data_IF_923408091066
#
_entry.id   IF_923408091066
#
_cell.length_a   1.000
_cell.length_b   1.000
_cell.length_c   1.000
_cell.angle_alpha   90.00
_cell.angle_beta   90.00
_cell.angle_gamma   90.00
#
_symmetry.space_group_name_H-M   'P 1'
#
loop_
_entity.id
_entity.type
_entity.pdbx_description
1 polymer ?
#
# COMPACT_ATOMS: atom_id res chain seq x y z
N UNK A 1 39.07 10.22 -0.20
CA UNK A 1 37.71 9.49 0.58
C UNK A 1 37.65 9.45 1.75
N UNK A 2 36.70 9.96 2.79
CA UNK A 2 36.80 9.95 4.08
C UNK A 2 35.63 8.98 4.29
N UNK A 3 36.01 8.00 5.82
CA UNK A 3 34.78 6.82 6.20
C UNK A 3 34.33 7.30 7.55
N UNK A 4 33.11 7.35 7.51
CA UNK A 4 32.53 7.62 9.33
C UNK A 4 31.18 6.89 9.70
N UNK A 5 31.79 5.82 10.79
CA UNK A 5 31.33 4.88 11.23
C UNK A 5 30.24 5.16 12.61
N UNK A 6 28.98 4.88 12.47
CA UNK A 6 28.16 5.49 13.54
C UNK A 6 27.25 3.85 13.65
N UNK A 7 27.16 3.32 15.18
CA UNK A 7 26.20 2.44 15.33
C UNK A 7 24.76 2.78 16.20
N UNK A 8 24.08 2.14 15.79
CA UNK A 8 22.79 2.45 16.19
C UNK A 8 21.82 1.30 16.38
N UNK A 9 21.58 1.41 17.89
CA UNK A 9 20.45 0.20 17.73
C UNK A 9 19.38 -0.19 16.93
N UNK A 10 18.85 -1.27 16.73
CA UNK A 10 17.60 -1.89 15.96
C UNK A 10 16.90 -1.08 16.58
N UNK A 11 15.88 -0.72 15.40
CA UNK A 11 14.32 -0.74 15.82
C UNK A 11 13.44 -1.80 16.32
N UNK A 12 13.74 -2.78 16.13
CA UNK A 12 13.08 -4.28 16.22
C UNK A 12 14.19 -5.03 17.04
N UNK A 13 13.79 -6.12 17.38
CA UNK A 13 14.51 -7.46 17.92
C UNK A 13 15.09 -7.90 16.23
N UNK A 14 16.05 -8.43 16.71
CA UNK A 14 16.95 -9.02 15.33
C UNK A 14 16.41 -10.00 14.57
N UNK A 15 15.39 -10.94 15.68
CA UNK A 15 14.43 -11.93 15.00
C UNK A 15 12.84 -11.06 14.57
N UNK A 16 12.84 -10.17 15.18
CA UNK A 16 11.39 -9.60 14.40
C UNK A 16 12.05 -8.82 13.05
N UNK A 17 12.83 -8.48 13.21
CA UNK A 17 13.93 -7.95 12.05
C UNK A 17 13.80 -8.16 10.86
N UNK A 18 14.49 -9.86 11.00
CA UNK A 18 14.23 -10.86 10.05
C UNK A 18 12.92 -11.14 9.26
N UNK A 19 11.79 -11.14 10.45
CA UNK A 19 10.91 -11.71 9.75
C UNK A 19 9.95 -11.02 9.17
N UNK A 20 10.67 -9.66 9.46
CA UNK A 20 9.94 -8.17 8.80
C UNK A 20 10.54 -7.80 7.06
N UNK A 21 12.18 -8.30 7.32
CA UNK A 21 12.61 -8.43 5.93
C UNK A 21 12.30 -9.25 4.83
N UNK A 22 11.67 -10.54 5.79
CA UNK A 22 11.35 -11.75 5.04
C UNK A 22 10.01 -11.64 4.13
N UNK A 23 9.43 -11.00 5.57
CA UNK A 23 7.85 -10.33 4.62
C UNK A 23 7.74 -9.80 3.51
N UNK A 24 9.02 -8.04 3.55
CA UNK A 24 9.22 -7.59 2.66
C UNK A 24 9.22 -8.38 1.09
N UNK A 25 10.06 -8.65 1.13
CA UNK A 25 10.54 -9.88 -0.04
C UNK A 25 9.17 -10.65 -0.72
N UNK A 26 8.25 -10.98 0.59
CA UNK A 26 7.32 -11.54 -0.58
C UNK A 26 6.30 -11.17 -0.82
N UNK A 27 6.19 -10.02 -0.08
CA UNK A 27 5.26 -8.65 -0.37
C UNK A 27 5.66 -8.48 -1.89
N UNK A 28 6.48 -8.04 -2.24
CA UNK A 28 7.30 -7.20 -3.49
C UNK A 28 7.53 -8.20 -4.47
N UNK A 29 7.75 -9.24 -4.17
CA UNK A 29 7.99 -10.36 -5.25
C UNK A 29 6.59 -10.79 -6.38
N UNK A 30 5.05 -11.08 -4.71
CA UNK A 30 4.00 -11.68 -5.02
C UNK A 30 3.49 -9.97 -5.90
N UNK A 31 3.78 -8.98 -5.92
CA UNK A 31 3.71 -7.78 -6.66
C UNK A 31 4.38 -8.08 -8.56
N UNK A 32 5.27 -8.64 -8.08
CA UNK A 32 6.37 -8.64 -9.76
C UNK A 32 5.76 -10.13 -10.48
N UNK A 33 5.18 -10.95 -9.93
CA UNK A 33 5.19 -12.20 -10.77
C UNK A 33 3.94 -11.82 -11.78
N UNK A 34 4.86 -11.66 -13.02
CA UNK A 34 3.71 -12.07 -14.49
C UNK A 34 5.02 -12.62 -15.00
N UNK A 35 6.12 -13.20 -14.76
CA UNK A 35 6.81 -13.99 -15.82
C UNK A 35 8.07 -14.91 -15.00
N UNK A 36 8.15 -15.69 -14.16
CA UNK A 36 9.16 -16.12 -13.01
C UNK A 36 8.66 -17.59 -12.66
N UNK A 37 10.07 -17.56 -13.03
CA UNK A 37 9.20 -19.55 -13.19
C UNK A 37 10.33 -20.17 -11.92
N UNK A 38 10.65 -19.47 -11.20
CA UNK A 38 11.42 -20.19 -9.53
C UNK A 38 10.50 -19.38 -8.72
N UNK A 39 10.27 -20.38 -8.20
CA UNK A 39 9.62 -19.38 -6.04
C UNK A 39 11.23 -19.59 -5.86
N UNK A 40 11.39 -18.66 -4.71
CA UNK A 40 13.03 -17.96 -4.02
C UNK A 40 12.04 -18.52 -2.58
N UNK A 41 12.57 -19.32 -2.41
CA UNK A 41 12.21 -19.57 -0.62
C UNK A 41 13.12 -18.33 -0.19
N UNK A 42 12.25 -17.40 0.61
CA UNK A 42 12.96 -16.64 1.63
C UNK A 42 12.94 -16.81 2.62
N UNK A 43 13.09 -18.16 3.36
CA UNK A 43 12.93 -18.22 4.67
C UNK A 43 14.63 -18.98 4.97
N UNK A 44 15.21 -18.42 3.80
CA UNK A 44 17.24 -18.37 4.79
C UNK A 44 17.72 -17.07 4.38
N UNK A 45 16.81 -16.04 4.11
CA UNK A 45 17.50 -14.90 4.74
C UNK A 45 17.60 -14.44 5.94
N UNK A 46 18.80 -13.61 6.40
CA UNK A 46 18.98 -12.93 7.32
C UNK A 46 19.20 -11.83 7.60
N UNK A 47 19.40 -11.19 8.04
CA UNK A 47 19.34 -9.30 8.29
C UNK A 47 21.09 -8.80 7.57
N UNK A 48 21.60 -9.83 8.08
CA UNK A 48 23.06 -9.69 6.93
C UNK A 48 23.07 -9.81 5.64
N UNK A 49 22.12 -10.68 5.20
CA UNK A 49 21.87 -10.35 3.44
C UNK A 49 21.67 -9.43 2.95
N UNK A 50 21.48 -8.26 3.60
CA UNK A 50 20.34 -7.39 3.42
C UNK A 50 22.11 -6.17 3.18
N UNK A 51 21.79 -5.59 2.24
CA UNK A 51 22.54 -3.90 1.94
C UNK A 51 21.64 -2.99 2.00
N UNK A 52 21.43 -1.96 2.98
CA UNK A 52 20.47 -0.88 2.97
C UNK A 52 21.56 0.44 2.35
N UNK A 53 21.11 1.08 1.53
CA UNK A 53 21.67 2.24 0.85
C UNK A 53 21.08 3.56 0.66
N UNK A 54 22.03 4.70 0.26
CA UNK A 54 21.36 5.63 -0.41
C UNK A 54 22.29 6.80 -0.87
N UNK A 55 22.39 7.35 -2.13
CA UNK A 55 23.37 7.98 -2.53
C UNK A 55 23.36 9.70 -2.33
N UNK A 56 24.33 10.33 -2.76
CA UNK A 56 24.11 11.94 -3.41
C UNK A 56 25.21 12.24 -3.93
N UNK A 57 24.75 13.11 -4.88
CA UNK A 57 24.85 13.47 -6.17
C UNK A 57 25.07 15.01 -6.18
N UNK A 58 25.81 15.13 -7.03
CA UNK A 58 26.16 16.70 -7.13
C UNK A 58 24.94 17.22 -8.08
N UNK A 59 24.20 16.12 -8.55
CA UNK A 59 23.37 16.56 -9.83
C UNK A 59 22.71 15.31 -10.22
N UNK A 60 21.42 15.71 -11.07
CA UNK A 60 20.40 14.72 -11.29
C UNK A 60 20.67 13.40 -12.57
N UNK A 61 22.12 13.79 -13.14
CA UNK A 61 22.41 13.09 -14.27
C UNK A 61 23.82 12.69 -14.08
N UNK A 62 24.01 11.19 -13.97
CA UNK A 62 25.28 10.47 -13.91
C UNK A 62 26.33 11.35 -15.79
N UNK A 63 26.10 11.50 -16.57
CA UNK A 63 26.82 12.02 -17.40
C UNK A 63 27.48 13.62 -16.87
N UNK A 64 26.57 14.08 -16.05
CA UNK A 64 27.15 15.73 -15.85
C UNK A 64 26.71 16.04 -14.39
N UNK A 65 27.18 14.89 -13.61
CA UNK A 65 27.04 15.44 -11.94
C UNK A 65 28.45 13.97 -11.23
N UNK A 66 28.71 13.64 -9.92
CA UNK A 66 29.52 13.30 -9.44
C UNK A 66 28.75 12.66 -8.29
N UNK A 67 28.96 11.33 -7.85
CA UNK A 67 28.59 10.67 -6.65
C UNK A 67 29.62 11.45 -5.80
N UNK A 68 29.16 11.61 -4.72
CA UNK A 68 30.17 12.73 -3.21
C UNK A 68 29.72 11.46 -2.28
N UNK A 69 28.65 11.36 -2.09
CA UNK A 69 28.33 10.48 -0.81
C UNK A 69 27.85 9.27 -0.46
N UNK A 70 27.79 8.57 -0.24
CA UNK A 70 27.31 6.84 -0.20
C UNK A 70 27.18 6.75 1.07
N UNK A 71 25.91 6.60 1.86
CA UNK A 71 25.43 5.70 2.66
C UNK A 71 25.06 4.74 2.93
N UNK A 72 25.50 3.97 3.59
CA UNK A 72 24.73 2.45 3.65
C UNK A 72 24.70 1.91 5.07
N UNK A 73 23.74 0.73 5.39
CA UNK A 73 23.32 0.40 6.57
C UNK A 73 23.74 -1.02 6.61
N UNK A 74 24.16 -1.28 7.51
CA UNK A 74 24.61 -3.13 7.71
C UNK A 74 24.13 -3.48 9.09
N UNK A 75 23.87 -4.96 9.26
CA UNK A 75 23.30 -5.29 10.30
C UNK A 75 24.59 -6.10 10.76
N UNK A 76 25.01 -5.99 12.06
CA UNK A 76 25.91 -6.89 13.18
C UNK A 76 25.01 -7.64 14.13
N UNK A 77 24.41 -8.50 14.13
CA UNK A 77 24.04 -9.24 15.15
C UNK A 77 22.96 -8.39 16.38
N UNK A 78 23.58 -7.76 17.09
CA UNK A 78 21.91 -6.86 18.20
C UNK A 78 22.45 -5.41 17.52
N UNK A 79 23.53 -4.93 16.77
CA UNK A 79 23.50 -3.70 16.22
C UNK A 79 23.39 -3.09 14.76
N UNK A 80 23.36 -2.34 14.26
CA UNK A 80 23.06 -1.65 12.89
C UNK A 80 24.58 -0.66 12.75
N UNK A 81 25.47 -1.09 11.71
CA UNK A 81 26.27 -0.29 11.39
C UNK A 81 25.91 0.89 10.36
N UNK A 82 26.31 2.23 10.38
CA UNK A 82 25.63 3.13 9.20
C UNK A 82 27.12 3.79 9.29
N UNK A 83 27.66 3.44 7.69
CA UNK A 83 29.01 3.92 7.11
C UNK A 83 28.38 5.16 6.15
N UNK A 84 29.28 5.98 6.33
CA UNK A 84 29.28 7.11 5.13
C UNK A 84 30.57 7.26 4.77
N UNK A 85 30.48 7.01 3.07
CA UNK A 85 31.64 7.24 2.57
C UNK A 85 31.59 8.44 2.01
N UNK A 86 32.51 9.40 2.16
CA UNK A 86 32.28 10.83 1.77
C UNK A 86 33.22 11.69 1.14
N UNK A 87 33.17 11.68 -0.28
CA UNK A 87 34.38 12.58 -1.28
C UNK A 87 34.11 14.20 -1.28
N UNK A 88 35.43 14.74 -0.58
CA UNK A 88 35.57 16.34 -0.95
C UNK A 88 35.85 16.49 -1.96
N UNK A 89 36.42 15.50 -3.02
CA UNK A 89 36.58 16.18 -4.66
C UNK A 89 36.06 15.30 -5.54
N UNK A 90 36.24 15.46 -7.00
CA UNK A 90 34.95 14.63 -7.39
C UNK A 90 36.20 13.65 -8.07
N UNK A 91 37.57 13.57 -7.80
CA UNK A 91 38.34 12.49 -8.23
C UNK A 91 38.14 11.24 -7.38
N UNK A 92 37.13 11.38 -6.47
CA UNK A 92 37.48 10.11 -5.48
C UNK A 92 35.89 9.10 -5.96
N UNK A 93 35.12 9.55 -7.18
CA UNK A 93 33.98 8.95 -7.33
C UNK A 93 34.32 7.09 -7.52
N UNK A 94 35.15 7.16 -8.16
CA UNK A 94 35.81 5.67 -9.07
C UNK A 94 35.97 4.56 -7.07
N UNK A 95 36.85 5.40 -6.27
CA UNK A 95 36.56 4.94 -5.00
C UNK A 95 35.52 4.27 -4.15
N UNK A 96 34.53 5.37 -3.78
CA UNK A 96 33.25 5.55 -3.48
C UNK A 96 31.92 4.27 -4.56
N UNK A 97 32.55 4.17 -5.45
CA UNK A 97 31.96 3.15 -6.42
C UNK A 97 32.36 1.86 -6.32
N UNK A 98 33.97 1.33 -5.96
CA UNK A 98 34.39 0.43 -5.50
C UNK A 98 34.21 -0.07 -4.12
N UNK A 99 34.05 0.99 -3.15
CA UNK A 99 33.61 0.73 -1.73
C UNK A 99 31.78 -0.29 -1.97
N UNK A 100 31.18 1.13 -2.82
CA UNK A 100 29.95 0.20 -2.80
C UNK A 100 29.82 -1.22 -3.51
N UNK A 101 30.42 -1.22 -4.96
CA UNK A 101 30.26 -3.04 -4.93
C UNK A 101 31.03 -3.96 -4.42
N UNK A 102 31.75 -3.43 -3.24
CA UNK A 102 32.54 -4.72 -2.71
C UNK A 102 31.40 -4.87 -1.25
N UNK A 103 31.07 -3.80 -0.91
CA UNK A 103 29.63 -4.16 0.04
C UNK A 103 28.68 -4.80 -0.56
N UNK A 104 28.37 -4.98 -1.78
CA UNK A 104 27.52 -6.14 -2.33
C UNK A 104 27.77 -7.14 -2.80
N UNK A 105 29.20 -7.69 -2.27
CA UNK A 105 29.56 -8.90 -2.43
C UNK A 105 29.19 -9.69 -0.95
N UNK A 106 28.58 -10.98 -1.75
CA UNK A 106 28.45 -11.64 -0.43
C UNK A 106 26.97 -11.80 0.27
N UNK A 107 26.17 -10.23 -0.17
CA UNK A 107 25.03 -9.73 -0.20
C UNK A 107 23.58 -10.40 -1.32
N UNK A 108 22.65 -10.82 -0.78
CA UNK A 108 21.26 -11.00 -1.88
C UNK A 108 20.69 -10.41 -1.81
N UNK A 109 20.45 -9.01 -1.13
CA UNK A 109 19.17 -8.03 -1.13
C UNK A 109 19.86 -6.81 -1.34
N UNK A 110 19.66 -6.10 -1.84
CA UNK A 110 19.43 -4.37 -2.13
C UNK A 110 18.76 -3.44 -1.35
N UNK A 111 18.44 -3.09 -0.38
CA UNK A 111 17.38 -1.84 -0.26
C UNK A 111 17.51 -0.92 0.12
N UNK A 112 16.60 0.49 -0.28
CA UNK A 112 16.38 1.35 -0.78
C UNK A 112 14.76 2.20 -0.82
N UNK A 113 15.36 3.58 -0.76
CA UNK A 113 13.88 4.26 -0.52
C UNK A 113 14.00 4.82 -1.89
N UNK A 114 12.93 4.47 -2.87
CA UNK A 114 13.12 5.17 -4.31
C UNK A 114 14.36 5.08 -5.19
N UNK A 115 15.69 4.06 -4.61
CA UNK A 115 16.45 3.34 -5.51
C UNK A 115 16.10 2.98 -6.80
N UNK A 116 15.28 2.16 -7.17
CA UNK A 116 15.23 1.92 -8.25
C UNK A 116 14.78 2.67 -9.35
N UNK A 117 14.25 3.90 -8.84
CA UNK A 117 14.08 5.28 -9.51
C UNK A 117 15.40 6.02 -10.34
N UNK A 118 16.15 5.86 -9.02
CA UNK A 118 17.94 6.74 -8.71
C UNK A 118 18.93 5.78 -8.77
N UNK A 119 18.95 5.76 -7.79
CA UNK A 119 20.21 5.15 -7.30
C UNK A 119 21.01 4.06 -7.92
N UNK A 120 20.35 3.19 -8.05
CA UNK A 120 20.41 2.10 -8.83
C UNK A 120 21.08 2.13 -10.41
N UNK A 121 20.08 3.12 -10.93
CA UNK A 121 20.61 3.87 -12.40
C UNK A 121 21.88 4.59 -12.59
N UNK A 122 21.55 5.49 -11.63
CA UNK A 122 22.82 6.13 -11.37
C UNK A 122 24.58 5.20 -11.01
N UNK A 123 24.26 4.37 -10.00
CA UNK A 123 25.37 3.47 -9.61
C UNK A 123 25.69 2.26 -11.41
N UNK A 124 24.96 1.63 -11.79
CA UNK A 124 24.80 1.29 -13.11
C UNK A 124 25.56 2.32 -14.27
N UNK A 125 25.35 3.26 -14.37
CA UNK A 125 25.91 4.01 -15.29
C UNK A 125 27.19 4.40 -14.50
N UNK A 126 27.71 4.82 -13.25
CA UNK A 126 28.91 5.10 -12.99
C UNK A 126 29.43 3.97 -13.53
N UNK A 127 29.29 2.61 -12.76
CA UNK A 127 29.73 1.15 -13.22
C UNK A 127 30.12 1.24 -14.58
N UNK A 128 29.49 1.82 -15.68
CA UNK A 128 29.56 1.21 -16.95
C UNK A 128 30.80 2.47 -17.48
N UNK A 129 30.77 3.20 -16.99
CA UNK A 129 32.01 4.18 -16.91
C UNK A 129 32.95 3.83 -16.69
N UNK A 130 33.32 3.20 -15.55
CA UNK A 130 34.53 2.70 -14.77
C UNK A 130 34.61 1.60 -15.20
N UNK A 131 34.43 1.01 -16.46
CA UNK A 131 34.40 -0.75 -16.97
C UNK A 131 34.48 -1.59 -15.83
N UNK A 132 33.39 -1.62 -14.90
CA UNK A 132 33.16 -2.31 -13.86
C UNK A 132 31.60 -2.99 -13.92
N UNK A 133 31.92 -4.37 -13.36
CA UNK A 133 30.77 -5.40 -13.05
C UNK A 133 29.59 -4.63 -12.06
N UNK A 134 28.20 -4.03 -12.92
CA UNK A 134 27.10 -3.84 -11.84
C UNK A 134 26.72 -4.77 -11.01
N UNK A 135 27.50 -5.00 -10.15
CA UNK A 135 27.20 -6.34 -9.15
C UNK A 135 25.99 -6.17 -8.46
N UNK A 136 25.36 -4.88 -7.87
CA UNK A 136 24.39 -4.21 -7.33
C UNK A 136 23.11 -4.61 -7.88
N UNK A 137 23.20 -5.02 -9.90
CA UNK A 137 21.64 -5.37 -10.23
C UNK A 137 21.98 -7.05 -10.50
N UNK A 138 23.07 -7.58 -9.84
CA UNK A 138 22.77 -9.27 -9.75
C UNK A 138 21.26 -9.43 -8.23
N UNK A 139 21.64 -8.52 -7.14
CA UNK A 139 21.29 -8.57 -5.74
C UNK A 139 19.19 -8.30 -6.20
N UNK A 140 18.52 -8.79 -5.29
CA UNK A 140 17.32 -8.65 -4.99
C UNK A 140 16.73 -6.92 -4.86
N UNK A 141 16.65 -6.33 -5.25
CA UNK A 141 16.15 -4.92 -5.29
C UNK A 141 14.57 -5.04 -4.53
N UNK A 142 15.15 -4.28 -3.13
CA UNK A 142 14.02 -4.51 -2.21
C UNK A 142 13.80 -2.64 -2.35
N UNK A 143 12.75 -2.07 -2.71
CA UNK A 143 12.41 -0.44 -2.81
C UNK A 143 10.97 -0.19 -1.54
N UNK A 144 11.63 0.29 -0.66
CA UNK A 144 10.46 0.57 0.30
C UNK A 144 9.33 1.74 -0.48
N UNK A 145 9.82 2.53 -1.07
CA UNK A 145 9.13 3.50 -1.85
C UNK A 145 7.85 2.76 -2.72
N UNK A 146 8.34 1.49 -3.47
CA UNK A 146 7.08 0.84 -4.19
C UNK A 146 6.17 0.18 -2.83
N UNK A 147 6.61 -0.22 -2.02
CA UNK A 147 5.48 -0.59 -0.95
C UNK A 147 4.72 -0.04 -0.98
N UNK A 148 5.18 1.27 -0.13
CA UNK A 148 4.44 2.19 -0.12
C UNK A 148 3.45 3.20 -0.95
N UNK A 149 3.97 3.71 -1.22
CA UNK A 149 3.36 4.51 -2.76
C UNK A 149 2.04 3.39 -2.92
N UNK A 150 2.09 2.30 -3.16
CA UNK A 150 1.10 1.65 -4.07
C UNK A 150 -0.40 1.90 -2.94
N UNK A 151 -0.17 2.14 -1.73
CA UNK A 151 -0.85 2.35 -0.53
C UNK A 151 -1.35 3.78 -0.22
N UNK A 152 -0.37 4.92 -0.91
CA UNK A 152 -0.40 6.04 -0.49
C UNK A 152 -2.06 6.53 0.05
N UNK A 153 -3.34 5.89 -0.72
CA UNK A 153 -4.17 6.66 -0.68
C UNK A 153 -5.03 6.30 0.69
N UNK A 154 -4.98 5.20 0.92
CA UNK A 154 -5.16 4.29 2.08
C UNK A 154 -4.29 5.33 3.37
N UNK A 155 -2.99 5.18 3.34
CA UNK A 155 -2.47 6.33 4.19
C UNK A 155 -2.95 7.46 4.61
N UNK A 156 -3.79 8.03 3.52
CA UNK A 156 -3.75 9.37 3.50
C UNK A 156 -2.74 10.30 3.44
N UNK A 157 -1.70 10.06 2.85
CA UNK A 157 -0.52 10.59 2.91
C UNK A 157 -0.76 11.86 1.46
N UNK A 158 -0.18 12.79 1.43
CA UNK A 158 -0.21 13.57 0.63
C UNK A 158 1.15 13.52 -0.97
N UNK A 159 1.84 12.93 -0.10
CA UNK A 159 3.19 12.64 -0.87
C UNK A 159 3.81 11.04 -0.17
N UNK A 160 4.66 10.73 -0.96
CA UNK A 160 5.40 9.42 -0.76
C UNK A 160 7.16 9.69 -0.32
N UNK A 161 7.14 11.08 -0.24
CA UNK A 161 8.74 11.22 -0.28
C UNK A 161 8.88 10.09 1.14
N UNK A 162 10.59 10.14 1.42
CA UNK A 162 11.09 9.76 2.93
C UNK A 162 10.57 10.46 3.94
N UNK A 163 10.67 11.64 3.88
CA UNK A 163 10.06 12.30 5.09
C UNK A 163 8.85 12.71 5.79
N UNK A 164 7.77 12.09 4.44
CA UNK A 164 6.43 12.01 4.74
C UNK A 164 6.26 10.44 5.12
N UNK A 165 6.56 9.89 4.58
CA UNK A 165 6.77 8.54 5.45
C UNK A 165 7.01 8.78 6.93
N UNK A 166 8.32 9.27 7.22
CA UNK A 166 9.00 9.08 8.44
C UNK A 166 7.77 10.14 9.31
N UNK A 167 7.58 11.09 8.98
CA UNK A 167 6.49 11.79 9.56
C UNK A 167 5.13 11.17 10.08
N UNK A 168 4.44 10.19 8.57
CA UNK A 168 4.05 9.24 8.90
C UNK A 168 3.75 8.67 10.24
N UNK A 169 4.97 8.13 10.36
CA UNK A 169 5.13 7.28 11.29
C UNK A 169 5.93 8.00 12.82
N UNK A 170 5.44 9.17 12.72
CA UNK A 170 6.22 9.99 13.79
C UNK A 170 7.81 10.23 13.99
N UNK A 171 8.92 9.71 13.33
CA UNK A 171 9.93 9.74 13.50
C UNK A 171 10.58 11.10 13.61
N UNK A 172 10.90 11.63 14.56
CA UNK A 172 11.76 12.91 14.75
C UNK A 172 13.36 12.89 14.02
N UNK A 173 12.92 13.94 12.28
CA UNK A 173 13.85 13.93 11.81
C UNK A 173 14.79 15.39 11.93
N UNK A 174 15.94 15.04 12.31
CA UNK A 174 16.57 16.55 12.84
C UNK A 174 17.42 17.55 11.40
N UNK A 175 17.39 16.76 10.39
CA UNK A 175 17.67 17.52 8.91
C UNK A 175 16.59 18.36 8.08
N UNK A 176 16.54 19.50 8.20
CA UNK A 176 15.42 20.10 7.25
C UNK A 176 15.36 20.58 6.13
N UNK A 177 16.80 19.87 5.06
CA UNK A 177 16.73 20.10 4.12
C UNK A 177 16.18 19.27 3.20
N UNK A 178 16.19 19.38 1.93
CA UNK A 178 15.67 18.94 0.87
C UNK A 178 16.70 18.35 -0.68
N UNK A 179 16.97 17.08 -0.71
CA UNK A 179 18.03 16.31 -1.38
C UNK A 179 18.45 17.55 -2.89
N UNK A 180 17.30 17.99 -3.40
CA UNK A 180 18.15 19.22 -4.21
C UNK A 180 18.77 20.70 -3.84
N UNK A 181 18.84 21.18 -2.68
CA UNK A 181 18.87 22.19 -2.10
C UNK A 181 20.49 21.34 -1.84
N UNK A 182 20.43 20.71 -1.46
CA UNK A 182 21.83 19.93 -1.00
C UNK A 182 23.28 20.13 -2.38
N UNK A 183 22.77 19.79 -3.04
CA UNK A 183 23.28 19.77 -4.73
C UNK A 183 24.15 21.33 -4.49
N UNK A 184 23.87 22.50 -4.46
CA UNK A 184 23.87 23.61 -4.15
C UNK A 184 25.18 23.85 -3.06
N UNK A 185 24.39 23.43 -2.06
CA UNK A 185 25.54 23.31 -0.62
C UNK A 185 26.91 22.18 -0.72
N UNK A 186 26.81 21.16 -1.55
CA UNK A 186 27.94 20.30 -1.76
C UNK A 186 28.98 21.17 -3.38
N UNK A 187 28.59 22.18 -4.10
CA UNK A 187 28.92 22.86 -5.27
C UNK A 187 29.73 23.94 -4.15
N UNK A 188 28.80 24.93 -3.17
CA UNK A 188 30.22 25.88 -2.38
C UNK A 188 30.80 24.96 -1.24
N UNK A 189 30.95 23.52 -0.60
CA UNK A 189 31.75 23.26 0.31
C UNK A 189 32.85 22.91 -1.02
N UNK A 190 32.76 22.55 -2.16
CA UNK A 190 34.25 22.03 -3.07
C UNK A 190 34.79 23.87 -2.84
N UNK A 191 34.21 24.48 -3.13
CA UNK A 191 34.99 25.91 -2.85
C UNK A 191 35.79 26.63 -1.73
N UNK A 192 34.92 26.41 -0.36
CA UNK A 192 35.28 26.94 0.50
C UNK A 192 35.57 25.67 1.79
N UNK A 193 35.30 24.92 1.60
CA UNK A 193 35.25 23.58 2.34
C UNK A 193 34.98 23.35 3.61
N UNK A 194 33.74 24.45 3.87
CA UNK A 194 33.18 24.83 4.94
C UNK A 194 32.76 23.04 6.06
N UNK A 195 33.11 23.33 7.35
CA UNK A 195 32.94 22.43 8.11
C UNK A 195 31.40 22.48 8.20
N UNK A 196 30.76 23.04 8.63
CA UNK A 196 29.03 23.37 8.19
C UNK A 196 28.64 22.46 7.67
N UNK A 197 28.63 23.30 6.39
CA UNK A 197 27.88 22.63 4.94
C UNK A 197 28.55 20.98 4.89
N UNK A 198 29.40 20.74 5.19
CA UNK A 198 29.93 18.88 5.36
C UNK A 198 29.06 18.12 6.36
N UNK A 199 28.65 19.13 7.29
CA UNK A 199 27.91 17.95 8.77
C UNK A 199 26.44 18.38 8.12
N UNK A 200 26.24 19.46 7.08
CA UNK A 200 24.77 19.37 6.84
C UNK A 200 24.76 18.31 5.49
N UNK A 201 25.67 17.92 4.75
CA UNK A 201 25.76 17.21 3.66
C UNK A 201 25.51 15.47 4.61
N UNK A 202 26.63 15.44 5.22
CA UNK A 202 26.35 14.15 6.03
C UNK A 202 25.25 13.56 6.93
N UNK A 203 24.67 14.72 7.85
CA UNK A 203 23.39 15.00 8.72
C UNK A 203 22.23 14.15 7.43
N UNK A 204 22.08 14.69 6.51
CA UNK A 204 21.20 14.94 5.80
C UNK A 204 21.09 13.23 5.28
N UNK A 205 22.46 12.37 4.60
CA UNK A 205 22.15 11.01 3.88
C UNK A 205 22.17 10.26 5.37
N UNK A 206 22.88 10.37 6.21
CA UNK A 206 22.64 9.80 7.62
C UNK A 206 21.31 9.29 8.32
N UNK A 207 20.42 10.66 8.04
CA UNK A 207 18.97 10.48 8.18
C UNK A 207 18.10 9.61 7.20
N UNK A 208 18.55 9.70 6.30
CA UNK A 208 18.11 9.19 4.92
C UNK A 208 17.92 7.14 5.43
N UNK A 209 19.30 7.17 5.79
CA UNK A 209 19.88 5.53 5.81
C UNK A 209 19.41 5.18 7.21
N UNK A 210 19.32 5.72 8.10
CA UNK A 210 19.16 5.54 9.59
C UNK A 210 17.69 5.18 9.65
N UNK A 211 17.10 5.95 9.04
CA UNK A 211 15.34 5.99 9.26
C UNK A 211 14.57 4.86 8.13
N UNK A 212 15.65 4.30 7.07
CA UNK A 212 14.93 3.29 6.49
C UNK A 212 14.40 1.80 7.08
N UNK A 213 14.97 1.35 7.91
CA UNK A 213 14.53 0.11 8.89
C UNK A 213 13.16 0.15 9.71
N UNK A 214 12.84 1.35 9.99
CA UNK A 214 11.51 1.74 10.38
C UNK A 214 10.59 1.89 9.68
N UNK A 215 10.44 2.29 8.56
CA UNK A 215 9.66 2.01 7.38
C UNK A 215 9.38 0.44 7.24
N UNK A 216 9.97 -0.81 7.56
CA UNK A 216 9.63 -1.96 7.52
C UNK A 216 8.18 -1.87 8.64
N UNK A 217 7.91 -1.08 9.28
CA UNK A 217 6.47 -0.64 10.16
C UNK A 217 5.14 -0.52 9.36
N UNK A 218 5.47 -0.21 8.12
CA UNK A 218 4.15 0.12 6.83
C UNK A 218 4.08 -1.35 6.72
N UNK A 219 4.68 -2.68 6.57
CA UNK A 219 4.22 -4.19 6.74
C UNK A 219 3.43 -4.54 7.29
N UNK A 220 3.33 -3.84 8.94
CA UNK A 220 1.89 -4.59 9.42
C UNK A 220 0.52 -4.40 8.42
N UNK A 221 0.80 -3.16 7.91
CA UNK A 221 -0.99 -2.60 7.35
C UNK A 221 -0.97 -3.63 6.01
N UNK A 222 -0.05 -4.45 5.31
CA UNK A 222 0.14 -5.27 4.38
C UNK A 222 -0.56 -6.86 4.49
N UNK A 223 -0.80 -7.14 6.16
CA UNK A 223 -1.35 -8.36 6.65
C UNK A 223 -2.92 -8.06 6.06
N UNK A 224 -3.37 -6.78 6.36
CA UNK A 224 -4.84 -6.56 6.32
C UNK A 224 -5.08 -6.87 4.49
N UNK A 225 -4.35 -6.38 3.44
CA UNK A 225 -4.61 -6.32 2.36
C UNK A 225 -4.04 -7.67 1.61
N UNK A 226 -3.31 -8.63 2.23
CA UNK A 226 -3.12 -9.77 2.37
C UNK A 226 -4.17 -11.01 2.67
N UNK A 227 -5.18 -10.28 3.34
CA UNK A 227 -6.54 -10.78 4.21
C UNK A 227 -5.83 -12.44 4.97
N UNK A 228 -4.39 -11.97 5.59
CA UNK A 228 -4.21 -12.46 7.06
C UNK A 228 -4.49 -11.51 8.23
N UNK A 229 -5.54 -11.97 8.50
CA UNK A 229 -6.25 -11.26 9.62
C UNK A 229 -7.29 -12.67 10.12
N UNK A 230 -7.54 -12.17 11.41
CA UNK A 230 -8.74 -12.91 12.14
C UNK A 230 -10.35 -12.47 11.95
N UNK A 231 -11.12 -12.55 11.72
CA UNK A 231 -12.57 -12.17 11.94
C UNK A 231 -12.96 -12.94 13.31
N UNK A 232 -13.52 -11.87 14.03
CA UNK A 232 -14.01 -12.16 15.56
C UNK A 232 -15.15 -11.93 15.81
N UNK A 233 -15.92 -11.15 14.83
CA UNK A 233 -17.63 -11.54 14.92
C UNK A 233 -18.44 -10.38 14.18
N UNK A 234 -19.43 -10.07 14.19
CA UNK A 234 -20.19 -8.60 14.27
C UNK A 234 -21.16 -8.80 15.26
N UNK A 235 -21.15 -7.96 15.27
CA UNK A 235 -22.00 -6.56 16.39
C UNK A 235 -23.47 -5.37 15.74
N UNK A 236 -24.39 -5.71 16.40
CA UNK A 236 -25.48 -4.72 16.05
C UNK A 236 -25.50 -3.29 16.58
N UNK A 237 -25.12 -2.34 15.71
CA UNK A 237 -25.02 -0.82 16.64
C UNK A 237 -25.57 0.40 16.02
N UNK A 238 -25.77 1.17 17.50
CA UNK A 238 -26.59 2.35 16.69
C UNK A 238 -25.80 2.84 16.01
N UNK A 239 -26.23 3.73 14.56
CA UNK A 239 -25.39 4.32 13.80
C UNK A 239 -24.86 5.50 15.02
N UNK A 240 -25.95 6.07 15.63
CA UNK A 240 -25.57 7.21 16.60
C UNK A 240 -24.06 7.48 17.29
N UNK A 241 -23.91 6.07 17.61
CA UNK A 241 -22.13 6.14 18.06
C UNK A 241 -21.24 6.03 17.13
N UNK A 242 -21.43 6.01 16.57
CA UNK A 242 -20.46 6.42 15.00
C UNK A 242 -20.12 7.32 13.99
N UNK A 243 -20.93 8.05 13.91
CA UNK A 243 -21.20 9.44 13.12
C UNK A 243 -21.09 10.48 13.80
N UNK A 244 -20.28 11.61 13.44
CA UNK A 244 -20.81 13.10 13.90
C UNK A 244 -21.99 13.32 13.45
N UNK A 245 -22.31 13.17 12.38
CA UNK A 245 -23.06 13.58 11.09
C UNK A 245 -24.40 12.59 10.67
N UNK A 246 -24.80 11.98 12.21
CA UNK A 246 -26.35 10.96 11.77
C UNK A 246 -27.25 11.72 11.85
N UNK A 247 -27.11 13.08 11.84
CA UNK A 247 -28.55 13.67 11.90
C UNK A 247 -29.81 13.41 10.63
N UNK A 248 -29.35 13.00 9.51
CA UNK A 248 -30.27 12.79 8.16
C UNK A 248 -31.01 11.41 8.28
N UNK A 249 -30.67 10.74 9.15
CA UNK A 249 -31.57 9.33 8.94
C UNK A 249 -31.50 8.23 10.55
N UNK A 250 -32.49 8.71 11.48
CA UNK A 250 -32.00 8.30 12.99
C UNK A 250 -32.02 6.93 12.80
N UNK A 251 -32.74 6.04 11.87
CA UNK A 251 -33.48 4.78 12.14
C UNK A 251 -32.51 3.77 11.62
N UNK A 252 -31.44 4.30 10.64
CA UNK A 252 -30.63 3.41 10.37
C UNK A 252 -29.97 2.08 10.65
N UNK A 253 -30.24 1.17 11.33
CA UNK A 253 -29.05 -0.18 11.99
C UNK A 253 -27.85 -0.25 10.75
N UNK A 254 -27.12 -0.45 11.59
CA UNK A 254 -25.98 -0.39 10.95
C UNK A 254 -24.89 -2.00 11.93
N UNK A 255 -24.32 -2.87 10.71
CA UNK A 255 -23.21 -3.75 11.39
C UNK A 255 -21.92 -3.26 11.88
N UNK A 256 -21.82 -3.71 12.97
CA UNK A 256 -19.83 -3.62 12.90
C UNK A 256 -19.08 -4.83 13.17
N UNK A 257 -18.58 -4.77 12.00
CA UNK A 257 -17.58 -6.57 11.46
C UNK A 257 -16.36 -5.97 12.18
N UNK A 258 -15.65 -6.80 13.01
CA UNK A 258 -14.21 -6.85 13.94
C UNK A 258 -13.33 -8.38 13.51
N UNK A 259 -12.52 -7.31 13.28
CA UNK A 259 -11.06 -8.24 12.84
C UNK A 259 -9.82 -8.14 13.85
N UNK A 260 -9.22 -8.82 13.77
CA UNK A 260 -7.63 -8.83 14.30
C UNK A 260 -6.39 -9.17 13.28
N UNK A 261 -5.79 -8.21 13.81
CA UNK A 261 -4.47 -8.56 13.01
C UNK A 261 -3.23 -8.99 13.75
N UNK A 262 -1.83 -9.77 12.71
CA UNK A 262 -1.23 -10.38 13.88
C UNK A 262 -0.05 -9.65 14.67
N UNK A 263 -0.16 -8.11 14.01
CA UNK A 263 1.02 -7.50 14.73
C UNK A 263 0.03 -6.15 14.33
N UNK A 264 0.36 -5.19 15.23
CA UNK A 264 0.15 -4.05 15.55
C UNK A 264 0.19 -2.70 14.40
N UNK A 265 0.24 -2.02 14.18
CA UNK A 265 0.20 -0.93 12.70
C UNK A 265 0.38 -0.03 13.65
N UNK A 266 1.64 0.94 12.65
CA UNK A 266 2.26 1.88 13.68
C UNK A 266 1.05 3.61 13.60
N UNK A 267 0.47 3.38 12.95
CA UNK A 267 -0.63 4.77 13.07
C UNK A 267 -1.93 4.36 12.73
N UNK A 268 -3.01 4.47 13.86
CA UNK A 268 -4.21 4.70 13.86
C UNK A 268 -4.85 5.52 12.17
N UNK A 269 -5.61 4.67 11.67
CA UNK A 269 -6.37 5.08 10.77
C UNK A 269 -7.91 5.09 10.26
N UNK A 270 -8.74 6.42 10.45
CA UNK A 270 -9.99 5.98 10.37
C UNK A 270 -10.41 6.42 8.75
N UNK A 271 -11.44 6.20 7.88
CA UNK A 271 -11.77 6.15 6.96
C UNK A 271 -13.30 6.35 6.79
N UNK A 272 -13.89 7.16 6.30
CA UNK A 272 -15.20 7.26 6.05
C UNK A 272 -15.69 7.13 4.10
N UNK A 273 -15.95 6.18 3.76
CA UNK A 273 -16.43 5.91 2.61
C UNK A 273 -17.39 5.11 2.12
N UNK A 274 -17.99 5.69 1.09
CA UNK A 274 -19.64 4.73 0.78
C UNK A 274 -20.49 4.69 2.27
N UNK A 275 -20.31 5.62 2.86
CA UNK A 275 -21.06 5.47 4.18
C UNK A 275 -21.13 4.77 5.12
N UNK A 276 -19.55 3.41 4.42
CA UNK A 276 -19.10 3.22 5.78
C UNK A 276 -17.69 4.02 6.52
N UNK A 277 -17.82 3.36 7.74
CA UNK A 277 -16.59 3.59 8.53
C UNK A 277 -15.70 2.54 8.53
N UNK A 278 -14.57 2.62 8.41
CA UNK A 278 -13.17 1.49 8.84
C UNK A 278 -12.34 2.42 9.30
N UNK A 279 -12.21 1.78 10.28
CA UNK A 279 -11.09 1.88 11.48
C UNK A 279 -10.28 1.02 11.59
N UNK A 280 -8.87 1.37 12.02
CA UNK A 280 -7.52 0.17 12.23
C UNK A 280 -6.94 0.88 13.27
N UNK A 281 -6.60 0.45 14.67
CA UNK A 281 -5.81 0.72 15.66
C UNK A 281 -5.09 -0.44 16.40
N UNK A 282 -3.72 0.01 16.69
CA UNK A 282 -3.05 -0.98 17.11
C UNK A 282 -3.14 -2.29 16.24
N UNK A 283 -3.61 -3.83 16.51
CA UNK A 283 -4.36 -4.89 16.20
C UNK A 283 -5.83 -5.02 15.51
N UNK A 284 -6.09 -4.35 15.74
CA UNK A 284 -7.87 -3.77 15.90
C UNK A 284 -8.21 -3.54 14.45
N UNK A 285 -9.10 -4.01 13.95
CA UNK A 285 -9.59 -3.78 12.44
C UNK A 285 -11.17 -3.32 12.66
N UNK A 286 -12.10 -2.26 12.45
CA UNK A 286 -13.25 -2.54 12.16
C UNK A 286 -14.13 -1.91 10.88
N UNK A 287 -15.05 -2.60 10.77
CA UNK A 287 -16.11 -1.61 9.53
C UNK A 287 -17.81 -1.39 10.02
N UNK A 288 -17.80 -0.58 10.05
CA UNK A 288 -19.19 -0.58 10.54
C UNK A 288 -19.91 -0.09 8.94
N UNK A 289 -21.29 -0.30 8.83
CA UNK A 289 -21.71 -0.86 7.25
C UNK A 289 -23.50 -0.37 7.55
N UNK A 290 -23.85 0.44 7.48
CA UNK A 290 -25.67 1.04 7.17
C UNK A 290 -26.16 -0.26 6.57
N UNK A 291 -26.85 -0.95 7.35
CA UNK A 291 -27.77 -1.73 6.16
C UNK A 291 -29.50 -0.47 5.99
N UNK A 292 -29.49 -1.17 4.61
CA UNK A 292 -30.70 -0.23 3.60
C UNK A 292 -31.81 -1.43 4.10
N UNK A 293 -33.27 -0.42 4.72
CA UNK A 293 -33.88 -1.28 4.89
C UNK A 293 -35.15 -0.64 3.36
N UNK A 294 -35.65 -1.63 3.13
CA UNK A 294 -36.90 -1.23 1.69
C UNK A 294 -36.94 -2.30 1.01
N UNK A 295 -37.45 -1.36 -0.45
CA UNK A 295 -37.78 -2.27 -1.52
C UNK A 295 -36.78 -2.15 -2.40
N UNK A 296 -35.95 -3.19 -3.07
CA UNK A 296 -34.96 -2.84 -4.12
C UNK A 296 -35.48 -4.16 -5.19
N UNK A 297 -35.01 -3.57 -6.27
CA UNK A 297 -35.13 -4.19 -7.80
C UNK A 297 -34.00 -4.96 -7.54
N UNK A 298 -34.27 -6.15 -8.50
CA UNK A 298 -33.37 -7.61 -8.65
C UNK A 298 -33.46 -7.06 -10.33
N UNK A 299 -32.60 -6.86 -10.96
CA UNK A 299 -32.73 -6.56 -12.45
C UNK A 299 -32.10 -8.10 -13.10
N UNK A 300 -32.85 -8.35 -14.38
CA UNK A 300 -32.33 -9.70 -15.21
C UNK A 300 -31.56 -9.09 -16.35
N UNK A 301 -30.54 -9.79 -16.47
CA UNK A 301 -29.23 -9.45 -17.54
C UNK A 301 -29.88 -9.63 -18.58
N UNK A 302 -30.68 -11.10 -18.85
CA UNK A 302 -31.46 -11.72 -20.16
C UNK A 302 -32.87 -10.90 -19.97
N UNK A 303 -32.89 -9.86 -20.19
CA UNK A 303 -34.27 -9.05 -19.98
C UNK A 303 -35.08 -9.24 -21.27
N UNK A 304 -34.51 -9.49 -22.86
CA UNK A 304 -35.32 -10.21 -23.22
C UNK A 304 -35.81 -11.41 -23.37
N UNK A 305 -35.74 -12.41 -22.29
CA UNK A 305 -36.64 -13.71 -22.43
C UNK A 305 -37.95 -13.29 -20.95
N UNK A 306 -37.79 -12.01 -20.76
CA UNK A 306 -38.78 -11.66 -19.74
C UNK A 306 -40.09 -10.89 -20.86
N UNK A 307 -41.09 -10.41 -19.34
CA UNK A 307 -42.50 -9.14 -20.20
C UNK A 307 -42.91 -8.67 -19.01
N UNK A 308 -42.85 -7.14 -19.07
CA UNK A 308 -43.14 -6.51 -17.91
C UNK A 308 -44.72 -6.78 -17.84
N UNK A 309 -45.05 -6.77 -16.47
CA UNK A 309 -46.59 -6.19 -15.96
C UNK A 309 -46.52 -5.06 -15.15
N UNK A 310 -47.30 -4.14 -15.96
CA UNK A 310 -47.04 -2.37 -15.22
C UNK A 310 -48.03 -2.88 -14.04
N UNK A 311 -48.87 -3.37 -14.07
CA UNK A 311 -50.20 -3.58 -12.59
C UNK A 311 -49.37 -4.12 -11.33
N UNK A 312 -48.15 -5.16 -11.47
CA UNK A 312 -47.76 -5.93 -10.66
C UNK A 312 -46.24 -5.07 -10.19
N UNK A 313 -45.68 -4.08 -11.12
CA UNK A 313 -44.47 -3.45 -11.19
C UNK A 313 -43.83 -4.67 -10.88
N UNK A 314 -43.40 -5.68 -12.08
CA UNK A 314 -42.31 -6.48 -12.08
C UNK A 314 -42.57 -7.28 -13.37
N UNK A 315 -41.23 -8.18 -13.53
CA UNK A 315 -40.88 -8.91 -14.89
C UNK A 315 -41.57 -10.71 -14.31
N UNK A 316 -42.03 -11.52 -15.60
CA UNK A 316 -42.27 -12.46 -15.58
C UNK A 316 -41.42 -13.54 -16.56
N UNK A 317 -40.81 -14.33 -16.58
CA UNK A 317 -40.20 -15.21 -17.81
C UNK A 317 -41.06 -15.31 -18.59
N UNK A 318 -41.32 -15.33 -20.25
CA UNK A 318 -41.66 -15.67 -21.17
C UNK A 318 -42.49 -16.41 -21.20
N UNK A 319 -42.19 -17.71 -20.83
CA UNK A 319 -43.01 -18.90 -20.57
C UNK A 319 -43.95 -18.83 -19.63
N UNK A 320 -44.37 -18.02 -18.95
CA UNK A 320 -45.28 -17.68 -17.91
C UNK A 320 -46.41 -16.71 -18.39
N UNK A 321 -46.34 -16.19 -19.24
CA UNK A 321 -46.53 -14.78 -20.12
C UNK A 321 -48.33 -15.30 -20.71
N UNK A 322 -48.29 -16.86 -20.75
CA UNK A 322 -49.68 -17.08 -21.48
C UNK A 322 -50.89 -17.21 -20.03
N UNK A 323 -50.10 -17.39 -18.55
CA UNK A 323 -50.89 -16.87 -17.53
C UNK A 323 -51.76 -15.43 -17.39
N UNK A 324 -50.94 -14.55 -18.31
CA UNK A 324 -51.80 -13.00 -18.26
C UNK A 324 -51.97 -12.93 -19.48
N UNK A 325 -53.77 -11.85 -19.68
CA UNK A 325 -54.20 -11.72 -21.18
C UNK A 325 -52.99 -10.69 -21.69
N UNK A 326 -52.83 -10.86 -23.18
CA UNK A 326 -51.83 -9.86 -23.60
C UNK A 326 -51.80 -8.40 -23.35
N UNK A 327 -53.41 -8.01 -22.94
CA UNK A 327 -52.95 -6.61 -22.90
C UNK A 327 -52.39 -6.21 -21.57
N UNK A 328 -52.33 -7.35 -20.57
CA UNK A 328 -51.62 -6.79 -18.89
C UNK A 328 -49.90 -6.68 -19.21
N UNK A 329 -49.50 -7.06 -20.66
CA UNK A 329 -48.07 -7.61 -20.27
C UNK A 329 -47.53 -6.61 -21.67
N UNK A 330 -46.08 -6.15 -21.24
CA UNK A 330 -45.42 -5.66 -22.67
C UNK A 330 -44.06 -6.25 -23.19
N UNK A 331 -43.03 -6.12 -23.81
CA UNK A 331 -41.82 -6.74 -23.79
C UNK A 331 -41.09 -5.99 -22.72
N UNK A 332 -40.17 -6.69 -21.74
CA UNK A 332 -39.45 -6.26 -21.06
C UNK A 332 -38.29 -5.53 -21.79
N UNK A 333 -37.73 -4.22 -20.94
CA UNK A 333 -36.53 -3.03 -21.05
C UNK A 333 -35.50 -3.58 -19.94
N UNK A 334 -34.26 -3.18 -20.33
CA UNK A 334 -33.18 -3.42 -19.50
C UNK A 334 -33.73 -2.88 -17.88
N UNK A 335 -34.32 -1.68 -17.71
CA UNK A 335 -34.94 -1.22 -17.12
C UNK A 335 -36.13 -1.65 -16.35
N UNK A 336 -37.10 -2.46 -16.63
CA UNK A 336 -38.26 -2.85 -16.46
C UNK A 336 -38.03 -4.25 -16.23
N UNK A 337 -36.95 -5.16 -16.68
CA UNK A 337 -36.67 -6.61 -16.71
C UNK A 337 -35.82 -7.38 -14.94
N UNK A 338 -37.35 -6.83 -13.88
CA UNK A 338 -36.30 -6.98 -12.65
C UNK A 338 -38.27 -7.33 -11.59
N UNK A 339 -37.25 -8.02 -10.65
CA UNK A 339 -38.32 -8.45 -9.48
C UNK A 339 -37.83 -7.59 -8.07
N UNK A 340 -39.30 -7.10 -7.78
CA UNK A 340 -38.59 -6.22 -6.26
C UNK A 340 -38.29 -7.07 -4.98
N UNK A 341 -37.81 -6.86 -4.19
CA UNK A 341 -38.12 -7.17 -2.42
C UNK A 341 -37.22 -6.32 -1.72
N UNK A 342 -38.84 -6.39 -0.62
CA UNK A 342 -38.80 -5.63 0.77
C UNK A 342 -38.05 -6.57 1.81
N UNK A 343 -36.39 -5.84 1.98
CA UNK A 343 -36.16 -6.91 3.00
C UNK A 343 -35.00 -5.73 3.75
N UNK A 344 -34.43 -5.99 4.48
CA UNK A 344 -32.55 -5.47 4.69
C UNK A 344 -32.07 -6.07 4.04
N UNK A 345 -30.83 -4.99 3.90
CA UNK A 345 -30.04 -5.77 2.91
C UNK A 345 -28.87 -4.73 3.08
N UNK A 346 -27.25 -5.45 2.85
CA UNK A 346 -26.15 -5.17 3.07
C UNK A 346 -25.33 -4.62 1.79
N UNK A 347 -24.77 -3.87 1.60
CA UNK A 347 -24.30 -3.51 0.40
C UNK A 347 -23.01 -4.28 0.18
N UNK A 348 -22.50 -4.05 -0.98
CA UNK A 348 -21.51 -5.16 -2.16
C UNK A 348 -21.42 -4.12 -2.91
N UNK A 349 -19.52 -4.51 -3.13
CA UNK A 349 -18.74 -3.92 -3.74
C UNK A 349 -17.88 -4.85 -5.18
N UNK A 350 -18.53 -5.77 -5.36
CA UNK A 350 -18.16 -7.07 -6.25
C UNK A 350 -19.36 -7.44 -7.01
N UNK A 351 -19.84 -7.19 -8.22
CA UNK A 351 -21.08 -7.96 -8.88
C UNK A 351 -21.21 -9.78 -8.41
N UNK A 352 -22.61 -9.67 -7.32
CA UNK A 352 -22.74 -10.69 -7.15
C UNK A 352 -24.15 -11.22 -7.40
N UNK A 353 -25.04 -12.49 -7.99
CA UNK A 353 -26.00 -12.74 -7.97
C UNK A 353 -26.34 -13.49 -7.20
N UNK A 354 -28.12 -13.33 -6.81
CA UNK A 354 -28.90 -12.21 -6.85
C UNK A 354 -28.32 -11.12 -6.23
N UNK A 355 -28.41 -9.27 -7.44
CA UNK A 355 -27.71 -8.48 -6.46
C UNK A 355 -28.81 -7.61 -6.85
N UNK A 356 -29.42 -6.79 -5.55
CA UNK A 356 -30.75 -5.75 -5.71
C UNK A 356 -29.86 -4.25 -6.06
N UNK A 357 -30.94 -3.52 -6.42
CA UNK A 357 -30.33 -1.81 -6.68
C UNK A 357 -31.65 -1.16 -6.77
N UNK A 358 -31.35 0.42 -6.30
CA UNK A 358 -32.63 1.16 -6.22
C UNK A 358 -33.49 1.68 -7.56
N UNK A 359 -32.47 1.37 -8.42
CA UNK A 359 -32.46 1.90 -9.76
C UNK A 359 -31.51 1.14 -11.02
N UNK A 360 -31.84 0.78 -11.93
CA UNK A 360 -31.32 0.28 -13.39
C UNK A 360 -29.96 1.01 -13.17
N UNK A 361 -29.96 1.90 -13.34
CA UNK A 361 -28.45 2.71 -13.20
C UNK A 361 -26.99 3.03 -12.18
N UNK A 362 -27.85 2.76 -10.92
CA UNK A 362 -26.94 2.91 -9.92
C UNK A 362 -26.14 2.12 -9.51
N UNK A 363 -25.08 2.31 -9.39
CA UNK A 363 -23.54 1.40 -9.17
C UNK A 363 -23.73 0.63 -7.87
N UNK A 364 -24.06 0.86 -6.99
CA UNK A 364 -24.42 0.55 -5.65
C UNK A 364 -25.11 -0.62 -5.67
N UNK A 365 -25.17 -1.89 -5.64
CA UNK A 365 -25.39 -3.17 -5.43
C UNK A 365 -25.34 -3.30 -3.93
N UNK A 366 -26.60 -4.27 -3.78
CA UNK A 366 -27.02 -5.28 -2.21
C UNK A 366 -27.32 -6.34 -2.70
N UNK A 367 -27.50 -6.81 -1.28
CA UNK A 367 -28.12 -8.59 -1.26
C UNK A 367 -28.35 -8.58 0.15
N UNK A 368 -29.93 -9.01 0.06
CA UNK A 368 -30.56 -9.60 1.48
C UNK A 368 -29.76 -10.05 2.65
N UNK A 369 -29.70 -9.09 3.64
CA UNK A 369 -28.92 -9.59 4.68
C UNK A 369 -29.64 -10.78 5.77
N UNK A 370 -29.19 -11.64 6.38
CA UNK A 370 -29.41 -12.70 7.10
C UNK A 370 -28.79 -12.32 8.22
N UNK A 371 -28.73 -12.53 9.58
CA UNK A 371 -27.71 -12.72 10.85
C UNK A 371 -27.14 -14.19 10.64
N UNK A 372 -27.18 -14.70 9.78
CA UNK A 372 -25.91 -15.77 9.44
C UNK A 372 -25.38 -15.89 8.38
N UNK A 373 -25.20 -14.31 8.08
CA UNK A 373 -25.24 -14.37 6.37
C UNK A 373 -22.70 -14.90 6.30
N UNK A 374 -22.40 -14.66 7.18
CA UNK A 374 -21.43 -14.89 7.40
C UNK A 374 -20.77 -16.53 7.92
N UNK A 375 -21.69 -17.30 7.77
CA UNK A 375 -21.72 -18.58 7.45
C UNK A 375 -21.74 -19.44 6.23
N UNK A 376 -22.02 -18.17 5.00
CA UNK A 376 -22.27 -18.42 3.47
C UNK A 376 -21.17 -17.76 3.07
N UNK A 377 -20.71 -16.77 3.84
CA UNK A 377 -19.63 -15.33 3.36
C UNK A 377 -18.41 -15.32 3.94
N UNK A 378 -16.93 -15.19 3.50
CA UNK A 378 -15.98 -14.42 3.95
C UNK A 378 -16.25 -13.47 4.45
N UNK A 379 -16.27 -13.06 5.40
CA UNK A 379 -16.04 -12.10 5.66
C UNK A 379 -14.93 -11.09 5.67
N UNK A 380 -13.74 -11.95 5.69
CA UNK A 380 -12.42 -11.05 5.01
C UNK A 380 -12.39 -10.90 3.61
N UNK A 381 -13.09 -11.77 2.55
CA UNK A 381 -13.42 -11.47 1.49
C UNK A 381 -14.18 -10.14 1.23
N UNK A 382 -15.28 -10.23 1.85
CA UNK A 382 -16.00 -8.47 1.89
C UNK A 382 -15.46 -7.55 2.29
N UNK A 383 -14.13 -7.84 3.19
CA UNK A 383 -13.63 -6.33 3.98
C UNK A 383 -12.48 -6.04 2.68
N UNK A 384 -11.77 -7.27 2.10
CA UNK A 384 -10.98 -6.67 1.02
C UNK A 384 -11.57 -6.05 -0.16
N UNK A 385 -13.04 -7.01 -0.52
CA UNK A 385 -13.98 -6.16 -1.34
C UNK A 385 -14.11 -4.33 -1.33
N UNK A 386 -14.56 -4.34 -0.27
CA UNK A 386 -14.40 -2.96 0.24
C UNK A 386 -13.76 -1.73 0.00
N UNK A 387 -11.86 -2.70 0.73
CA UNK A 387 -11.00 -1.75 0.77
C UNK A 387 -10.60 -1.60 -0.91
N UNK A 388 -10.34 -2.48 -1.73
CA UNK A 388 -10.09 -2.86 -2.58
C UNK A 388 -10.83 -1.71 -3.85
N UNK A 389 -11.89 -1.46 -3.92
CA UNK A 389 -12.73 -0.13 -3.98
C UNK A 389 -12.93 0.97 -3.59
N UNK A 390 -12.56 0.92 -2.11
CA UNK A 390 -12.80 2.46 -2.00
C UNK A 390 -11.29 3.35 -1.91
N UNK A 391 -10.51 2.11 -2.14
CA UNK A 391 -8.95 2.69 -2.46
C UNK A 391 -7.94 2.35 -3.80
N UNK A 392 -8.82 1.78 -4.67
CA UNK A 392 -8.97 1.96 -6.28
C UNK A 392 -7.91 2.76 -6.58
N UNK A 393 -6.69 2.99 -6.91
CA UNK A 393 -6.02 4.46 -7.81
C UNK A 393 -7.34 4.44 -8.86
N UNK A 394 -6.77 5.99 -9.06
CA UNK A 394 -7.90 6.92 -10.33
C UNK A 394 -7.56 5.89 -11.35
N UNK A 395 -6.28 5.26 -11.76
CA UNK A 395 -5.26 4.82 -12.99
C UNK A 395 -6.26 3.51 -13.17
N UNK A 396 -7.13 2.44 -11.96
CA UNK A 396 -8.40 1.31 -12.75
C UNK A 396 -9.36 1.55 -12.79
N UNK A 397 -9.99 2.81 -12.88
CA UNK A 397 -11.59 3.34 -13.39
C UNK A 397 -11.57 3.94 -14.94
N UNK A 398 -10.53 3.43 -15.48
CA UNK A 398 -10.04 3.78 -17.02
C UNK A 398 -9.86 2.56 -17.73
N UNK A 399 -10.47 1.14 -17.56
CA UNK A 399 -10.94 0.14 -18.79
C UNK A 399 -12.36 0.04 -18.58
#
# INVERSE_FOLDING_TARGET
>A
MEIIRNKIPLPFSYQKMGEKLRFLLSTLDASSVKNRTKTISYAEFFPEDFLFYDIETSGLSPRNSSLYLLGVLLFQKEEMEIIQYFSDSVSSEEELLSAFLSLCEGRKVLLSFNGCGFDNRYMESLSKSYHRAPLHLSLFQADLFRLIRRRKQFYGMESCSLKSCEAFLRIDRKDPYHGGELIAVYRDFLKDKDREKKKMLLLHNLEDVKNLPALLSFLSYEFLFQGKIRFLGEAHTDRRLYEENAEKNPTAESILLEFMLPEEVPTALTHVLKHCTFRISGKEVSLSIPLYRGELSCFFPNYKDYVYIPTEDRAVHKSLSSLYPKAMWEKAKKDTAYQKLNATFLPVWEEERPQFQKTYQDKQYFIPYQKNIWEKRNPVDYLLSFLKTGFASAHSQKK
#
